data_IF_575973553202
#
_entry.id   IF_575973553202
#
_cell.length_a   1.000
_cell.length_b   1.000
_cell.length_c   1.000
_cell.angle_alpha   90.00
_cell.angle_beta   90.00
_cell.angle_gamma   90.00
#
_symmetry.space_group_name_H-M   'P 1'
#
loop_
_entity.id
_entity.type
_entity.pdbx_description
1 polymer ?
#
# COMPACT_ATOMS: atom_id res chain seq x y z
N UNK A 1 90.26 -28.01 -21.75
CA UNK A 1 89.20 -28.93 -22.35
C UNK A 1 88.37 -28.90 -20.57
N UNK A 2 87.93 -27.81 -20.45
CA UNK A 2 87.08 -27.45 -19.13
C UNK A 2 86.05 -27.10 -19.30
N UNK A 3 85.23 -27.59 -19.22
CA UNK A 3 83.55 -27.93 -19.52
C UNK A 3 82.97 -26.83 -18.45
N UNK A 4 82.55 -26.12 -18.86
CA UNK A 4 81.90 -24.51 -17.60
C UNK A 4 80.44 -25.78 -17.41
N UNK A 5 80.81 -26.10 -16.14
CA UNK A 5 79.88 -26.04 -15.71
C UNK A 5 78.30 -25.32 -15.60
N UNK A 6 77.31 -25.29 -16.29
CA UNK A 6 76.06 -24.93 -16.05
C UNK A 6 75.51 -24.92 -14.32
N UNK A 7 75.97 -23.78 -13.59
CA UNK A 7 75.57 -24.20 -12.46
C UNK A 7 74.04 -23.74 -12.84
N UNK A 8 73.09 -24.68 -12.96
CA UNK A 8 71.80 -24.61 -12.82
C UNK A 8 71.25 -23.58 -12.21
N UNK A 9 70.93 -22.41 -11.72
CA UNK A 9 70.51 -21.76 -10.88
C UNK A 9 69.19 -21.67 -11.19
N UNK A 10 68.37 -22.95 -10.58
CA UNK A 10 67.13 -22.71 -10.80
C UNK A 10 66.60 -22.12 -9.57
N UNK A 11 66.35 -20.43 -10.20
CA UNK A 11 65.54 -19.79 -9.80
C UNK A 11 64.31 -20.35 -9.38
N UNK A 12 63.93 -21.09 -8.32
CA UNK A 12 62.44 -21.00 -8.09
C UNK A 12 62.34 -20.11 -7.99
N UNK A 13 61.38 -19.32 -8.78
CA UNK A 13 60.29 -18.20 -8.57
C UNK A 13 59.51 -19.34 -7.63
N UNK A 14 59.28 -18.82 -6.19
CA UNK A 14 58.55 -19.50 -5.68
C UNK A 14 57.09 -18.31 -6.31
N UNK A 15 56.30 -18.95 -7.12
CA UNK A 15 55.06 -18.04 -7.52
C UNK A 15 54.55 -18.72 -6.18
N UNK A 16 54.68 -17.79 -5.28
CA UNK A 16 53.65 -17.37 -4.17
C UNK A 16 52.21 -17.05 -4.91
N UNK A 17 51.74 -18.51 -5.70
CA UNK A 17 50.58 -18.46 -5.61
C UNK A 17 49.67 -17.64 -4.07
N UNK A 18 49.88 -16.60 -4.46
CA UNK A 18 48.89 -15.88 -2.98
C UNK A 18 47.45 -16.07 -3.88
N UNK A 19 47.16 -17.05 -3.11
CA UNK A 19 45.71 -17.56 -2.90
C UNK A 19 44.94 -16.03 -2.29
N UNK A 20 44.25 -15.19 -3.40
CA UNK A 20 43.75 -14.02 -2.79
C UNK A 20 42.69 -15.11 -2.90
N UNK A 21 42.42 -15.60 -1.66
CA UNK A 21 40.96 -15.87 -1.04
C UNK A 21 40.64 -14.09 -0.82
N UNK A 22 40.66 -14.25 -2.59
CA UNK A 22 39.04 -13.05 -2.26
C UNK A 22 38.18 -13.08 -1.55
N UNK A 23 38.03 -12.70 -0.16
CA UNK A 23 37.13 -12.97 0.50
C UNK A 23 36.35 -12.64 -0.93
N UNK A 24 35.67 -13.87 -0.89
CA UNK A 24 34.44 -13.64 -1.35
C UNK A 24 33.77 -13.27 -0.68
N UNK A 25 33.64 -11.83 -0.99
CA UNK A 25 32.53 -10.86 -0.73
C UNK A 25 31.33 -11.22 -1.80
N UNK A 26 31.05 -12.54 -1.21
CA UNK A 26 29.74 -13.40 -1.03
C UNK A 26 29.05 -11.65 -1.07
N UNK A 27 28.80 -11.34 -2.24
CA UNK A 27 28.15 -9.98 -2.43
C UNK A 27 26.51 -11.70 -1.99
N UNK A 28 25.92 -11.11 -0.81
CA UNK A 28 24.59 -12.15 -0.30
C UNK A 28 23.98 -11.33 -1.29
N UNK A 29 23.54 -12.86 -2.51
CA UNK A 29 22.79 -11.86 -3.09
C UNK A 29 22.10 -11.18 -2.74
N UNK A 30 22.21 -10.35 -2.77
CA UNK A 30 21.28 -9.03 -2.20
C UNK A 30 19.93 -9.73 -1.78
N UNK A 31 19.74 -10.14 -0.48
CA UNK A 31 18.49 -10.68 0.16
C UNK A 31 17.64 -9.69 -0.81
N UNK A 32 16.89 -10.13 -1.81
CA UNK A 32 15.89 -9.71 -2.71
C UNK A 32 14.99 -9.72 -1.60
N UNK A 33 15.06 -8.25 -0.97
CA UNK A 33 14.43 -7.99 0.67
C UNK A 33 12.98 -8.63 -0.01
N UNK A 34 12.97 -9.77 0.78
CA UNK A 34 11.38 -10.41 0.44
C UNK A 34 10.72 -9.33 1.23
N UNK A 35 9.49 -8.70 0.01
CA UNK A 35 8.94 -7.64 -0.16
C UNK A 35 8.46 -7.87 1.93
N UNK A 36 9.20 -6.88 3.14
CA UNK A 36 8.58 -7.20 4.09
C UNK A 36 7.03 -7.39 4.23
N UNK A 37 6.39 -8.08 4.50
CA UNK A 37 4.94 -8.58 5.02
C UNK A 37 4.19 -6.98 4.73
N UNK A 38 3.31 -7.14 4.32
CA UNK A 38 2.89 -5.87 4.16
C UNK A 38 2.08 -5.88 5.47
N UNK A 39 2.79 -4.34 6.20
CA UNK A 39 2.20 -3.91 7.54
C UNK A 39 0.24 -3.75 7.18
N UNK A 40 -0.08 -4.54 8.10
CA UNK A 40 -1.68 -4.19 8.21
C UNK A 40 -1.65 -2.81 8.78
N UNK A 41 -2.81 -2.03 7.97
CA UNK A 41 -2.68 -0.91 8.12
C UNK A 41 -3.43 -0.29 9.47
N UNK A 42 -3.33 0.78 9.74
CA UNK A 42 -3.68 1.22 11.38
C UNK A 42 -5.19 1.39 11.69
N UNK A 43 -5.44 0.56 12.95
CA UNK A 43 -6.89 0.44 12.80
C UNK A 43 -7.68 1.72 12.82
N UNK A 44 -8.85 2.13 12.19
CA UNK A 44 -10.00 2.73 12.31
C UNK A 44 -11.04 2.67 13.48
N UNK A 45 -10.90 3.15 14.43
CA UNK A 45 -12.54 3.11 15.28
C UNK A 45 -13.14 4.41 14.80
N UNK A 46 -14.52 3.69 15.46
CA UNK A 46 -15.97 5.03 15.61
C UNK A 46 -15.35 6.28 16.13
N UNK A 47 -15.40 7.42 15.66
CA UNK A 47 -14.91 8.84 15.85
C UNK A 47 -13.41 9.22 15.49
N UNK A 48 -12.81 8.12 14.78
CA UNK A 48 -10.78 8.76 14.15
C UNK A 48 -11.66 9.17 12.83
N UNK A 49 -10.57 9.58 12.41
CA UNK A 49 -10.27 10.59 11.41
C UNK A 49 -9.76 10.05 10.04
N UNK A 50 -10.30 10.24 8.79
CA UNK A 50 -9.96 9.34 7.82
C UNK A 50 -9.42 10.43 6.60
N UNK A 51 -8.26 10.45 6.31
CA UNK A 51 -8.05 11.60 5.71
C UNK A 51 -7.75 10.89 4.09
N UNK A 52 -7.90 11.48 2.63
CA UNK A 52 -7.53 10.74 1.59
C UNK A 52 -8.40 12.08 0.38
N UNK A 53 -8.19 11.08 -1.20
CA UNK A 53 -8.53 11.56 -1.92
C UNK A 53 -9.98 11.25 -2.32
N UNK A 54 -11.24 12.74 -2.56
CA UNK A 54 -12.24 12.13 -2.98
C UNK A 54 -12.70 12.01 -4.35
N UNK A 55 -12.80 11.09 -4.74
CA UNK A 55 -13.39 10.71 -6.13
C UNK A 55 -15.03 10.63 -6.39
N UNK A 56 -15.53 11.27 -7.01
CA UNK A 56 -16.85 10.41 -7.50
C UNK A 56 -16.62 9.53 -8.85
N UNK A 57 -17.38 8.71 -8.46
CA UNK A 57 -18.30 7.06 -9.43
C UNK A 57 -19.22 7.43 -9.88
N UNK A 58 -19.42 7.27 -11.12
CA UNK A 58 -20.80 7.38 -11.62
C UNK A 58 -21.18 5.60 -11.76
N UNK A 59 -22.40 5.15 -11.62
CA UNK A 59 -22.72 3.88 -11.52
C UNK A 59 -24.17 3.83 -12.13
N UNK A 60 -23.93 3.29 -13.37
CA UNK A 60 -25.61 3.21 -14.00
C UNK A 60 -25.97 1.97 -13.26
N UNK A 61 -26.78 2.62 -12.46
CA UNK A 61 -27.27 1.43 -11.40
C UNK A 61 -28.68 2.03 -10.78
N UNK A 62 -30.03 2.02 -11.57
CA UNK A 62 -30.87 2.30 -10.62
C UNK A 62 -32.08 2.19 -11.81
N UNK A 63 -33.16 1.19 -10.97
CA UNK A 63 -34.40 1.04 -11.57
C UNK A 63 -35.06 1.99 -13.16
N UNK A 64 -34.57 3.14 -13.42
CA UNK A 64 -34.92 4.46 -14.20
C UNK A 64 -34.16 4.58 -15.25
N UNK A 65 -32.48 3.89 -14.95
CA UNK A 65 -31.82 4.80 -15.61
C UNK A 65 -31.00 6.00 -14.91
N UNK A 66 -31.20 6.69 -14.01
CA UNK A 66 -30.92 7.64 -13.37
C UNK A 66 -29.56 7.07 -12.62
N UNK A 67 -28.15 8.07 -13.33
CA UNK A 67 -26.70 7.90 -13.50
C UNK A 67 -26.80 8.27 -11.30
N UNK A 68 -26.94 7.30 -10.43
CA UNK A 68 -26.15 7.75 -9.01
C UNK A 68 -24.92 8.36 -9.22
N UNK A 69 -24.32 8.82 -8.57
CA UNK A 69 -22.88 9.45 -8.49
C UNK A 69 -22.76 9.05 -6.95
N UNK A 70 -21.45 7.51 -6.69
CA UNK A 70 -20.94 7.60 -5.41
C UNK A 70 -19.63 8.02 -5.15
N UNK A 71 -19.40 8.33 -4.21
CA UNK A 71 -18.37 8.65 -3.11
C UNK A 71 -17.30 7.95 -3.11
N UNK A 72 -16.51 8.22 -3.62
CA UNK A 72 -15.27 7.14 -2.38
C UNK A 72 -14.16 7.72 -2.38
N UNK A 73 -13.70 7.41 -0.91
CA UNK A 73 -12.30 7.82 -0.56
C UNK A 73 -11.38 7.21 -0.65
N UNK A 74 -10.10 7.67 -1.35
CA UNK A 74 -8.60 6.44 -0.95
C UNK A 74 -8.14 7.15 -0.60
N UNK A 75 -7.96 6.26 0.70
CA UNK A 75 -6.80 6.30 2.02
C UNK A 75 -5.77 5.43 1.78
N UNK A 76 -4.72 5.52 3.14
CA UNK A 76 -3.98 4.36 3.19
C UNK A 76 -4.90 3.20 3.54
N UNK A 77 -3.97 2.15 3.67
CA UNK A 77 -4.70 1.17 3.81
C UNK A 77 -5.14 0.95 5.96
N UNK A 78 -6.13 0.76 5.61
CA UNK A 78 -6.85 0.90 7.32
C UNK A 78 -7.41 -0.87 7.57
N UNK A 79 -6.96 -1.43 9.03
CA UNK A 79 -7.85 -2.18 9.48
C UNK A 79 -9.18 -1.60 10.17
N UNK A 80 -10.26 -2.42 9.53
CA UNK A 80 -11.75 -1.88 10.67
C UNK A 80 -11.29 -2.59 12.23
N UNK A 81 -12.72 -2.31 13.20
CA UNK A 81 -12.66 -2.94 14.22
C UNK A 81 -13.54 -4.62 13.93
N UNK A 82 -13.35 -5.29 15.13
CA UNK A 82 -14.12 -6.56 14.77
C UNK A 82 -15.33 -6.32 15.07
N UNK A 83 -15.87 -7.41 14.25
CA UNK A 83 -15.50 -8.32 13.42
C UNK A 83 -14.61 -7.79 11.97
N UNK A 84 -15.11 -7.27 11.32
CA UNK A 84 -14.70 -6.66 10.12
C UNK A 84 -13.28 -7.10 9.94
N UNK A 85 -12.53 -6.39 10.77
CA UNK A 85 -11.04 -6.59 10.48
C UNK A 85 -10.59 -5.81 9.06
N UNK A 86 -9.41 -7.00 8.32
CA UNK A 86 -9.07 -6.88 7.02
C UNK A 86 -9.70 -6.91 6.01
N UNK A 87 -11.23 -6.82 5.96
CA UNK A 87 -12.54 -7.38 4.67
C UNK A 87 -11.73 -7.84 4.04
N UNK A 88 -10.90 -9.35 4.14
CA UNK A 88 -10.08 -10.20 3.71
C UNK A 88 -9.31 -9.83 2.70
N UNK A 89 -8.61 -8.49 2.92
CA UNK A 89 -7.72 -7.92 1.93
C UNK A 89 -6.16 -7.80 2.97
N UNK A 90 -5.33 -8.21 2.26
CA UNK A 90 -3.62 -8.38 3.23
C UNK A 90 -3.27 -7.19 3.73
N UNK A 91 -3.40 -6.17 3.43
CA UNK A 91 -2.92 -5.28 4.19
C UNK A 91 -4.67 -4.62 4.98
N UNK A 92 -5.68 -4.47 4.33
CA UNK A 92 -7.02 -3.58 4.91
C UNK A 92 -7.70 -2.91 3.77
N UNK A 93 -8.87 -2.16 3.58
CA UNK A 93 -9.04 -1.48 2.41
C UNK A 93 -8.96 -0.02 2.24
N UNK A 94 -8.42 0.44 1.49
CA UNK A 94 -7.95 1.55 0.88
C UNK A 94 -8.80 2.61 0.32
N UNK A 95 -9.83 1.75 0.01
CA UNK A 95 -11.06 2.54 -0.96
C UNK A 95 -12.12 2.37 -0.01
N UNK A 96 -12.94 3.31 0.07
CA UNK A 96 -13.75 3.53 1.21
C UNK A 96 -14.85 4.46 0.29
N UNK A 97 -16.36 3.63 0.34
CA UNK A 97 -17.10 4.67 -0.09
C UNK A 97 -18.13 5.04 0.94
N UNK A 98 -18.43 6.87 0.87
CA UNK A 98 -19.35 7.56 1.48
C UNK A 98 -20.61 7.45 1.40
N UNK A 99 -21.84 6.67 1.86
CA UNK A 99 -22.70 6.81 1.63
C UNK A 99 -23.06 7.94 2.07
N UNK A 100 -24.25 8.79 1.42
CA UNK A 100 -25.13 10.08 1.43
C UNK A 100 -26.33 9.19 1.88
N UNK A 101 -26.40 10.31 2.68
CA UNK A 101 -28.13 10.12 3.77
C UNK A 101 -29.63 11.08 3.23
N UNK A 102 -28.87 12.47 2.14
CA UNK A 102 -29.57 13.54 1.58
C UNK A 102 -28.68 14.10 0.68
N UNK A 103 -29.11 14.96 0.17
CA UNK A 103 -28.60 15.79 -1.18
C UNK A 103 -27.52 16.69 -0.70
N UNK A 104 -28.10 17.56 0.79
CA UNK A 104 -26.45 18.18 1.34
C UNK A 104 -25.81 17.27 0.92
N UNK A 105 -25.39 16.36 1.84
CA UNK A 105 -24.23 15.66 2.03
C UNK A 105 -23.37 15.43 0.66
N UNK A 106 -24.34 15.08 0.10
CA UNK A 106 -23.78 15.14 -2.02
C UNK A 106 -22.96 16.13 -1.87
N UNK A 107 -24.08 17.66 -2.43
CA UNK A 107 -23.37 18.67 -2.25
C UNK A 107 -22.13 18.93 -1.81
N UNK A 108 -22.38 18.67 -0.47
CA UNK A 108 -21.10 19.11 0.31
C UNK A 108 -19.96 18.45 -0.25
N UNK A 109 -20.06 16.58 -0.64
CA UNK A 109 -18.91 16.20 -1.41
C UNK A 109 -18.46 16.77 -2.50
N UNK A 110 -19.30 17.07 -3.35
CA UNK A 110 -19.47 17.71 -4.96
C UNK A 110 -18.10 18.51 -4.67
N UNK A 111 -18.28 19.77 -4.14
CA UNK A 111 -17.01 20.70 -3.69
C UNK A 111 -15.47 20.36 -3.36
N UNK A 112 -15.27 18.66 -3.22
CA UNK A 112 -13.99 18.47 -2.75
C UNK A 112 -14.08 17.20 -3.69
N UNK A 113 -14.43 16.93 -4.67
CA UNK A 113 -13.61 15.70 -5.95
C UNK A 113 -12.64 16.27 -6.47
N UNK A 114 -11.62 15.57 -6.40
CA UNK A 114 -10.22 15.36 -6.77
C UNK A 114 -9.09 16.15 -5.89
N UNK A 115 -9.67 16.59 -4.41
CA UNK A 115 -9.45 16.77 -3.74
C UNK A 115 -9.11 16.06 -2.67
N UNK A 116 -8.13 15.93 -1.75
CA UNK A 116 -7.53 15.51 -0.51
C UNK A 116 -8.87 16.14 0.57
N UNK A 117 -9.64 15.43 1.28
CA UNK A 117 -9.83 15.90 2.60
C UNK A 117 -10.47 14.74 3.94
N UNK A 118 -10.57 15.70 4.53
CA UNK A 118 -10.81 14.50 6.62
C UNK A 118 -11.88 14.20 6.16
N UNK A 119 -12.65 13.18 6.57
CA UNK A 119 -13.18 12.50 7.67
C UNK A 119 -13.55 12.26 8.84
N UNK A 120 -14.34 12.30 9.12
CA UNK A 120 -14.25 11.79 11.17
C UNK A 120 -15.38 10.46 10.50
N UNK A 121 -14.99 9.34 10.85
CA UNK A 121 -15.84 8.40 10.79
C UNK A 121 -16.71 7.56 11.66
N UNK A 122 -17.90 7.54 12.13
CA UNK A 122 -18.49 6.69 13.15
C UNK A 122 -19.09 5.66 12.97
N UNK A 123 -19.38 5.14 11.34
CA UNK A 123 -19.32 3.56 11.44
C UNK A 123 -19.13 3.54 10.45
N UNK A 124 -18.17 2.44 10.26
CA UNK A 124 -17.84 1.76 8.63
C UNK A 124 -17.85 0.04 8.58
N UNK A 125 -17.96 -0.11 7.75
CA UNK A 125 -17.94 -1.97 7.53
C UNK A 125 -17.44 -2.32 6.05
N UNK A 126 -17.14 -3.81 5.96
CA UNK A 126 -16.36 -3.75 5.00
C UNK A 126 -17.76 -4.05 3.22
N UNK A 127 -17.23 -4.02 2.59
CA UNK A 127 -17.92 -4.07 1.52
C UNK A 127 -18.81 -5.52 1.35
N UNK A 128 -20.16 -5.35 1.02
CA UNK A 128 -20.64 -7.05 1.05
C UNK A 128 -21.81 -7.17 -0.08
N UNK A 129 -21.84 -6.37 -0.92
CA UNK A 129 -22.95 -5.89 -2.06
C UNK A 129 -21.69 -6.05 -3.52
N UNK A 130 -22.08 -6.66 -4.31
CA UNK A 130 -21.61 -7.11 -5.56
C UNK A 130 -21.68 -5.73 -6.48
N UNK A 131 -22.27 -4.51 -6.16
CA UNK A 131 -22.75 -3.49 -6.34
C UNK A 131 -21.96 -2.30 -5.87
N UNK A 132 -21.34 -2.33 -4.69
CA UNK A 132 -20.46 -1.33 -4.04
C UNK A 132 -19.00 -1.36 -4.63
N UNK A 133 -18.96 -0.58 -5.01
CA UNK A 133 -17.44 -0.66 -5.88
C UNK A 133 -15.81 -0.06 -5.13
N UNK A 134 -16.46 0.36 -3.47
CA UNK A 134 -14.91 0.46 -2.92
C UNK A 134 -15.22 -1.21 -1.81
N UNK A 135 -13.80 -1.40 -1.24
CA UNK A 135 -13.44 -2.05 0.06
C UNK A 135 -14.17 -2.44 0.64
N UNK A 136 -14.74 -1.09 1.27
CA UNK A 136 -15.06 -0.86 2.36
C UNK A 136 -16.03 0.27 2.18
N UNK A 137 -16.89 0.30 3.60
CA UNK A 137 -18.45 1.25 3.36
C UNK A 137 -18.66 2.28 4.72
N UNK A 138 -18.71 3.52 4.23
CA UNK A 138 -18.72 4.55 5.68
C UNK A 138 -20.23 4.60 5.42
N UNK A 139 -21.12 4.52 6.60
CA UNK A 139 -22.20 4.73 6.29
C UNK A 139 -22.79 5.95 7.15
N UNK A 140 -21.63 6.27 8.23
CA UNK A 140 -21.95 7.68 9.43
C UNK A 140 -20.40 8.31 9.17
N UNK A 141 -20.75 9.28 8.53
CA UNK A 141 -19.52 10.22 8.41
C UNK A 141 -20.08 11.68 8.44
N UNK A 142 -18.66 12.75 8.54
CA UNK A 142 -19.01 13.92 8.77
C UNK A 142 -17.50 14.74 8.14
N UNK A 143 -17.67 15.74 6.73
CA UNK A 143 -16.35 16.06 7.16
C UNK A 143 -15.72 16.89 8.18
N UNK A 144 -14.42 17.01 7.82
CA UNK A 144 -13.65 17.70 9.13
C UNK A 144 -12.97 18.96 8.39
N UNK A 145 -13.52 19.84 8.42
CA UNK A 145 -13.19 21.18 8.18
C UNK A 145 -11.63 21.69 9.02
N UNK A 146 -10.72 21.72 8.82
CA UNK A 146 -9.53 22.29 9.31
C UNK A 146 -9.67 23.75 9.24
N UNK A 147 -10.21 24.32 10.80
CA UNK A 147 -10.21 25.60 10.70
C UNK A 147 -8.32 26.06 10.92
#
# INVERSE_FOLDING_TARGET
MTKPRFGKRWGFAAIMAVAFAAPSVQAQPAREAEPAPPKAGKLINAGDVLSGELNAMKTRGGKRGKTAATYQLTSEPRRLPPPNGLCNLETGPETFQLITSNDAQAAQLKGFIGKEISVKVDEVACAQDAGQMSEAVITKWSVVTKH
#
